data_IF_582620198410
#
_entry.id   IF_582620198410
#
_cell.length_a   1.000
_cell.length_b   1.000
_cell.length_c   1.000
_cell.angle_alpha   90.00
_cell.angle_beta   90.00
_cell.angle_gamma   90.00
#
_symmetry.space_group_name_H-M   'P 1'
#
loop_
_entity.id
_entity.type
_entity.pdbx_description
1 polymer ?
#
# COMPACT_ATOMS: atom_id res chain seq x y z
N UNK A 1 -9.39 -3.02 0.09
CA UNK A 1 -9.89 -2.13 -0.93
C UNK A 1 -8.17 -1.60 -1.99
N UNK A 2 -8.30 -1.20 -3.14
CA UNK A 2 -7.35 -1.29 -4.08
C UNK A 2 -8.12 0.30 -4.67
N UNK A 3 -7.09 1.23 -4.25
CA UNK A 3 -7.83 2.26 -5.51
C UNK A 3 -6.29 3.02 -6.21
N UNK A 4 -6.62 2.35 -7.58
CA UNK A 4 -5.46 3.56 -8.77
C UNK A 4 -6.78 5.26 -8.85
N UNK A 5 -5.65 5.87 -8.70
CA UNK A 5 -5.89 7.70 -8.67
C UNK A 5 -5.55 8.08 -9.86
N UNK A 6 -5.74 9.31 -10.45
CA UNK A 6 -5.27 9.80 -11.48
C UNK A 6 -4.30 9.60 -11.98
N UNK A 7 -3.77 9.07 -12.98
CA UNK A 7 -2.75 9.62 -13.76
C UNK A 7 -1.91 11.17 -14.34
N UNK A 8 -3.30 11.61 -14.63
CA UNK A 8 -3.01 13.00 -15.07
C UNK A 8 -2.33 12.99 -16.83
N UNK A 9 -1.83 11.83 -17.21
CA UNK A 9 -1.57 11.46 -18.70
C UNK A 9 -1.52 9.71 -19.08
N UNK A 10 -2.29 9.46 -20.07
CA UNK A 10 -2.77 8.52 -20.62
C UNK A 10 -1.76 6.97 -20.35
N UNK A 11 -0.42 7.00 -20.11
CA UNK A 11 0.04 6.27 -19.67
C UNK A 11 0.36 5.65 -18.31
N UNK A 12 -0.19 6.78 -17.33
CA UNK A 12 -0.34 6.53 -16.15
C UNK A 12 -0.94 5.95 -15.83
N UNK A 13 -1.83 6.45 -16.36
CA UNK A 13 -3.92 5.67 -16.32
C UNK A 13 -3.50 4.42 -16.18
N UNK A 14 -3.32 4.15 -17.66
CA UNK A 14 -2.90 2.42 -17.89
C UNK A 14 -2.14 1.88 -17.17
N UNK A 15 -1.26 1.94 -16.64
CA UNK A 15 0.02 1.96 -15.66
C UNK A 15 -1.04 1.24 -14.33
N UNK A 16 -1.51 2.43 -14.09
CA UNK A 16 -2.24 2.55 -12.20
C UNK A 16 -2.96 1.53 -12.56
N UNK A 17 -4.07 1.56 -13.25
CA UNK A 17 -5.15 0.46 -13.71
C UNK A 17 -4.86 -0.72 -14.13
N UNK A 18 -3.47 -1.37 -14.61
CA UNK A 18 -3.16 -2.69 -14.63
C UNK A 18 -2.60 -2.95 -13.32
N UNK A 19 -1.74 -2.43 -12.55
CA UNK A 19 -1.48 -2.62 -11.14
C UNK A 19 -2.10 -3.05 -10.27
N UNK A 20 -3.24 -2.41 -10.66
CA UNK A 20 -4.35 -2.71 -9.89
C UNK A 20 -5.26 -4.31 -9.72
N UNK A 21 -5.29 -3.99 -11.27
CA UNK A 21 -6.37 -5.02 -11.37
C UNK A 21 -5.12 -6.62 -11.65
N UNK A 22 -3.81 -6.39 -11.61
CA UNK A 22 -2.73 -7.58 -11.19
C UNK A 22 -2.83 -7.79 -9.43
N UNK A 23 -3.40 -6.62 -9.00
CA UNK A 23 -3.34 -6.92 -7.32
C UNK A 23 -4.82 -7.73 -7.23
N UNK A 24 -6.07 -7.24 -7.98
CA UNK A 24 -7.32 -7.73 -7.68
C UNK A 24 -7.32 -9.11 -8.06
N UNK A 25 -6.56 -9.58 -8.97
CA UNK A 25 -6.67 -10.88 -9.69
C UNK A 25 -5.66 -12.04 -8.94
N UNK A 26 -4.77 -11.48 -8.01
CA UNK A 26 -3.67 -12.16 -7.26
C UNK A 26 -4.96 -12.48 -5.86
N UNK A 27 -5.17 -11.46 -5.15
CA UNK A 27 -6.34 -11.50 -3.95
C UNK A 27 -7.34 -12.30 -4.43
N UNK A 28 -8.49 -12.34 -5.42
CA UNK A 28 -8.88 -13.19 -5.81
C UNK A 28 -8.66 -15.03 -5.81
N UNK A 29 -7.82 -15.08 -6.59
CA UNK A 29 -7.42 -16.08 -7.27
C UNK A 29 -6.81 -16.87 -5.77
N UNK A 30 -5.89 -16.17 -4.92
CA UNK A 30 -5.90 -16.46 -3.23
C UNK A 30 -7.33 -17.10 -2.80
N UNK A 31 -8.15 -17.15 -3.38
CA UNK A 31 -9.70 -17.90 -2.16
C UNK A 31 -9.68 -17.03 -1.16
N UNK A 32 -10.13 -17.55 -0.72
CA UNK A 32 -10.93 -17.44 0.93
C UNK A 32 -11.94 -16.37 1.20
N UNK A 33 -12.08 -15.85 2.14
CA UNK A 33 -13.47 -14.96 2.65
C UNK A 33 -13.23 -13.12 2.46
N UNK A 34 -11.80 -13.32 1.52
CA UNK A 34 -11.72 -12.19 1.16
C UNK A 34 -12.41 -10.98 0.74
N UNK A 35 -13.31 -9.79 0.75
CA UNK A 35 -13.92 -9.01 -0.14
C UNK A 35 -12.98 -8.37 -0.99
N UNK A 36 -12.31 -8.25 -1.99
CA UNK A 36 -11.68 -7.41 -2.79
C UNK A 36 -12.83 -6.66 -3.18
N UNK A 37 -12.21 -5.70 -3.21
CA UNK A 37 -12.93 -3.90 -3.64
C UNK A 37 -11.49 -3.07 -4.84
N UNK A 38 -11.99 -3.09 -5.96
CA UNK A 38 -10.96 -2.34 -6.49
C UNK A 38 -11.97 -1.14 -7.13
N UNK A 39 -11.39 0.18 -7.18
CA UNK A 39 -12.00 1.29 -7.49
C UNK A 39 -10.51 2.16 -8.77
N UNK A 40 -10.96 2.19 -9.63
CA UNK A 40 -10.33 2.98 -10.80
C UNK A 40 -10.71 4.58 -10.93
N UNK A 41 -9.74 5.08 -10.58
CA UNK A 41 -10.06 6.75 -10.55
C UNK A 41 -11.33 7.28 -10.16
N UNK A 42 -11.32 6.91 -8.85
CA UNK A 42 -12.59 7.26 -7.94
C UNK A 42 -12.89 8.89 -7.77
N UNK A 43 -13.39 9.43 -7.25
CA UNK A 43 -13.83 10.69 -6.73
C UNK A 43 -14.11 10.41 -5.09
N UNK A 44 -13.47 11.57 -4.71
CA UNK A 44 -13.34 11.69 -3.33
C UNK A 44 -14.97 11.45 -2.46
N UNK A 45 -15.73 11.62 -3.08
CA UNK A 45 -17.62 10.96 -2.78
C UNK A 45 -17.78 9.74 -3.08
N UNK A 46 -16.51 9.23 -3.85
CA UNK A 46 -17.09 7.25 -4.23
C UNK A 46 -15.94 6.84 -3.02
N UNK A 47 -14.87 7.41 -2.83
CA UNK A 47 -14.50 6.79 -1.79
C UNK A 47 -14.89 6.59 -0.55
N UNK A 48 -15.51 7.73 0.02
CA UNK A 48 -16.33 8.16 1.05
C UNK A 48 -17.25 7.14 1.74
N UNK A 49 -18.65 6.83 -0.11
CA UNK A 49 -19.49 5.94 0.26
C UNK A 49 -18.90 4.96 0.50
N UNK A 50 -17.60 4.14 -0.16
CA UNK A 50 -17.10 2.71 -0.26
C UNK A 50 -16.67 2.53 1.22
N UNK A 51 -16.03 3.52 1.97
CA UNK A 51 -15.36 3.07 3.23
C UNK A 51 -16.59 3.34 4.67
N UNK A 52 -17.70 4.18 3.77
CA UNK A 52 -18.55 3.78 4.70
C UNK A 52 -19.15 2.26 4.50
N UNK A 53 -19.34 2.24 3.44
CA UNK A 53 -19.85 -0.01 3.57
C UNK A 53 -18.85 -0.90 4.11
N UNK A 54 -18.02 -0.25 3.64
CA UNK A 54 -16.60 -1.20 4.27
C UNK A 54 -16.69 -1.28 5.82
N UNK A 55 -17.22 0.24 6.40
CA UNK A 55 -17.36 0.25 8.29
C UNK A 55 -18.73 -0.44 8.48
N UNK A 56 -19.96 -0.59 7.74
CA UNK A 56 -20.79 -1.12 8.36
C UNK A 56 -20.90 -2.59 8.12
N UNK A 57 -19.87 -3.52 7.23
CA UNK A 57 -19.63 -5.22 7.06
C UNK A 57 -18.38 -5.45 7.98
N UNK A 58 -18.05 -4.54 7.87
CA UNK A 58 -16.28 -4.97 8.93
C UNK A 58 -16.76 -5.23 10.18
N UNK A 59 -16.00 -6.30 10.92
CA UNK A 59 -16.01 -6.97 12.08
C UNK A 59 -14.90 -6.52 12.89
N UNK A 60 -14.47 -6.78 14.32
CA UNK A 60 -13.42 -6.09 14.80
C UNK A 60 -12.30 -7.22 14.45
N UNK A 61 -12.44 -8.44 14.57
CA UNK A 61 -11.40 -9.81 14.17
C UNK A 61 -11.12 -9.34 12.86
N UNK A 62 -11.96 -8.95 11.83
CA UNK A 62 -11.54 -8.39 10.26
C UNK A 62 -9.75 -8.24 10.28
N UNK A 63 -9.26 -8.21 9.07
CA UNK A 63 -8.22 -7.27 8.95
C UNK A 63 -8.32 -6.55 7.54
N UNK A 64 -7.94 -4.89 7.45
CA UNK A 64 -8.58 -4.40 6.46
C UNK A 64 -7.17 -4.19 5.93
N UNK A 65 -7.66 -4.23 4.58
CA UNK A 65 -5.97 -3.80 3.56
C UNK A 65 -6.82 -2.40 2.96
N UNK A 66 -5.70 -1.08 2.63
CA UNK A 66 -6.08 -0.33 1.76
C UNK A 66 -4.63 -0.17 0.93
N UNK A 67 -4.84 -0.34 -0.38
CA UNK A 67 -3.38 0.02 -1.74
C UNK A 67 -4.04 1.35 -2.28
N UNK A 68 -3.11 2.13 -2.42
CA UNK A 68 -3.05 3.25 -3.24
C UNK A 68 -1.98 3.11 -3.98
N UNK A 69 -2.52 3.45 -5.22
CA UNK A 69 -1.54 3.14 -6.50
C UNK A 69 -1.44 4.84 -7.20
N UNK A 70 -1.14 5.35 -7.32
CA UNK A 70 -1.17 6.61 -8.10
C UNK A 70 -0.25 7.87 -7.86
N UNK A 71 -0.65 8.95 -8.05
CA UNK A 71 0.62 10.38 -7.54
C UNK A 71 0.04 11.02 -6.38
N UNK A 72 0.73 11.56 -5.38
CA UNK A 72 0.42 12.39 -4.65
C UNK A 72 1.23 13.34 -4.50
N UNK A 73 0.70 14.37 -3.54
CA UNK A 73 1.72 15.77 -3.59
C UNK A 73 1.90 15.64 -1.43
N UNK A 74 2.81 16.72 -1.65
CA UNK A 74 3.13 17.36 -0.26
C UNK A 74 3.52 18.47 -0.16
N UNK A 75 3.09 19.41 0.72
CA UNK A 75 3.16 20.59 0.74
C UNK A 75 3.98 20.79 1.89
N UNK A 76 4.75 20.40 2.57
CA UNK A 76 5.20 20.44 4.00
C UNK A 76 4.59 20.09 5.12
N UNK A 77 3.07 19.88 4.61
CA UNK A 77 2.40 19.22 5.88
C UNK A 77 1.73 18.48 6.19
N UNK A 78 1.05 18.22 4.51
CA UNK A 78 -0.42 18.02 4.38
C UNK A 78 0.12 16.76 3.64
N UNK A 79 -0.02 15.48 3.33
CA UNK A 79 0.11 14.87 2.23
C UNK A 79 -1.78 14.79 1.23
N UNK A 80 -1.21 14.69 0.42
CA UNK A 80 -2.66 14.82 -0.79
C UNK A 80 -2.33 13.53 -2.01
N UNK A 81 -3.46 12.86 -2.18
CA UNK A 81 -3.65 11.49 -3.04
C UNK A 81 -4.42 12.14 -4.20
N UNK A 82 -3.76 12.04 -5.55
CA UNK A 82 -4.47 12.98 -6.49
C UNK A 82 -5.95 12.03 -6.95
N UNK A 83 -6.65 12.73 -6.90
CA UNK A 83 -8.42 12.02 -7.93
C UNK A 83 -8.46 12.75 -8.49
N UNK A 84 -9.60 12.53 -9.42
CA UNK A 84 -10.47 13.43 -10.26
C UNK A 84 -10.98 14.01 -9.61
N UNK A 85 -11.29 15.46 -9.68
CA UNK A 85 -12.26 16.40 -8.88
C UNK A 85 -10.87 16.74 -7.58
N UNK A 86 -11.55 16.90 -6.49
CA UNK A 86 -11.07 17.57 -5.44
C UNK A 86 -9.81 16.42 -4.43
N UNK A 87 -8.69 16.28 -4.11
CA UNK A 87 -7.43 15.79 -3.82
C UNK A 87 -8.31 15.09 -2.48
N UNK A 88 -7.45 13.86 -1.78
CA UNK A 88 -8.07 13.36 -0.96
C UNK A 88 -6.40 13.47 0.44
N UNK A 89 -6.96 14.41 1.21
CA UNK A 89 -5.63 14.41 2.34
C UNK A 89 -5.52 12.78 2.95
N UNK A 90 -3.98 12.68 3.37
CA UNK A 90 -4.19 12.00 4.60
C UNK A 90 -4.68 12.20 5.85
N UNK A 91 -5.17 12.89 6.28
CA UNK A 91 -5.86 13.69 7.41
C UNK A 91 -7.17 12.70 7.03
N UNK A 92 -7.95 13.00 5.92
CA UNK A 92 -8.91 12.45 5.86
C UNK A 92 -9.13 10.77 5.36
N UNK A 93 -7.87 10.30 4.92
CA UNK A 93 -7.53 9.05 4.37
C UNK A 93 -7.82 8.34 6.23
N UNK A 94 -6.96 8.69 6.78
CA UNK A 94 -6.84 8.46 7.93
C UNK A 94 -8.51 8.22 9.05
N UNK A 95 -9.27 9.55 8.88
CA UNK A 95 -10.08 9.84 9.87
C UNK A 95 -10.95 8.39 8.95
N UNK A 96 -10.95 8.07 8.10
CA UNK A 96 -11.98 6.93 6.89
C UNK A 96 -11.55 5.68 7.90
N UNK A 97 -10.27 5.22 8.04
CA UNK A 97 -9.47 3.96 8.19
C UNK A 97 -9.66 3.98 9.96
N UNK A 98 -9.90 5.21 10.66
CA UNK A 98 -10.49 4.96 12.25
C UNK A 98 -11.93 4.90 12.27
N UNK A 99 -12.83 4.74 11.57
CA UNK A 99 -13.80 4.46 11.45
C UNK A 99 -14.77 3.30 10.84
N UNK A 100 -13.20 2.04 10.63
CA UNK A 100 -14.12 0.72 10.20
C UNK A 100 -13.26 0.35 11.39
N UNK A 101 -14.21 -0.77 12.34
CA UNK A 101 -13.94 -1.34 13.21
C UNK A 101 -12.78 -2.65 13.46
N UNK A 102 -12.17 -2.77 11.75
CA UNK A 102 -11.28 -4.20 12.01
C UNK A 102 -9.99 -3.19 12.65
N UNK A 103 -9.53 -3.76 13.34
CA UNK A 103 -8.62 -3.92 14.67
C UNK A 103 -7.15 -4.54 13.90
N UNK A 104 -6.80 -4.89 12.51
CA UNK A 104 -5.92 -4.69 12.25
C UNK A 104 -5.86 -3.95 10.96
N UNK A 105 -5.01 -3.48 10.23
CA UNK A 105 -4.78 -2.52 9.78
C UNK A 105 -3.55 -2.44 8.57
N UNK A 106 -3.60 -2.58 7.66
CA UNK A 106 -2.33 -2.51 6.66
C UNK A 106 -2.87 -1.50 5.27
N UNK A 107 -2.29 -0.20 5.71
CA UNK A 107 -2.06 0.85 4.50
C UNK A 107 -0.89 1.07 3.70
N UNK A 108 -1.24 0.16 1.87
CA UNK A 108 0.35 0.58 1.45
C UNK A 108 -0.21 1.79 0.51
N UNK A 109 0.79 3.42 0.47
CA UNK A 109 0.47 4.05 -0.45
C UNK A 109 1.94 3.94 -0.92
N UNK A 110 1.31 3.34 -2.60
CA UNK A 110 2.30 3.40 -3.04
C UNK A 110 2.60 4.17 -3.97
N UNK A 111 1.93 5.61 -3.92
CA UNK A 111 1.99 6.82 -4.54
C UNK A 111 3.65 7.93 -4.81
N UNK A 112 3.96 8.40 -5.59
CA UNK A 112 4.75 9.66 -5.10
C UNK A 112 4.45 10.33 -4.01
N UNK A 113 5.63 11.24 -3.44
CA UNK A 113 5.56 12.37 -2.11
C UNK A 113 4.88 11.21 -0.51
N UNK A 114 4.51 9.63 -1.17
CA UNK A 114 4.05 8.86 -0.20
C UNK A 114 4.56 8.77 1.67
N UNK A 115 5.69 9.18 1.95
CA UNK A 115 6.31 9.33 2.88
C UNK A 115 5.49 10.38 3.92
N UNK A 116 4.99 11.33 3.30
CA UNK A 116 4.57 12.67 3.67
C UNK A 116 3.08 12.06 4.41
N UNK A 117 2.35 10.77 4.40
CA UNK A 117 1.12 10.54 4.64
C UNK A 117 1.45 9.83 5.89
N UNK A 118 2.90 9.11 6.30
CA UNK A 118 3.40 8.64 7.75
C UNK A 118 2.72 9.54 8.85
N UNK A 119 3.08 10.89 8.85
CA UNK A 119 2.50 11.17 10.85
C UNK A 119 0.71 11.49 10.81
N UNK A 120 0.00 11.20 9.32
CA UNK A 120 -1.57 11.14 9.38
C UNK A 120 -1.95 9.81 9.60
N UNK A 121 -1.36 8.81 8.88
CA UNK A 121 -1.96 7.41 9.07
C UNK A 121 -1.16 6.36 10.26
N UNK A 122 -0.18 6.62 10.60
CA UNK A 122 0.64 6.38 11.46
C UNK A 122 -0.42 5.60 12.79
N UNK A 123 -0.57 4.32 13.68
CA UNK A 123 -1.42 4.46 14.75
C UNK A 123 -0.75 2.91 15.21
N UNK A 124 -1.17 2.79 16.20
CA UNK A 124 -1.43 1.20 17.29
C UNK A 124 -1.76 0.42 16.61
N UNK A 125 -1.21 -0.61 16.20
CA UNK A 125 -2.40 -1.80 15.14
C UNK A 125 -2.08 -1.66 13.95
N UNK A 126 -1.36 -0.33 13.31
CA UNK A 126 -2.21 -0.27 12.03
C UNK A 126 -0.36 -0.35 11.33
N UNK A 127 -0.15 -0.75 10.33
CA UNK A 127 1.06 -1.33 9.32
C UNK A 127 1.05 0.02 8.54
N UNK A 128 1.55 0.80 7.73
CA UNK A 128 1.75 1.62 7.18
C UNK A 128 3.21 1.50 5.83
N UNK A 129 2.69 1.12 5.00
CA UNK A 129 4.18 0.74 4.23
C UNK A 129 3.83 2.05 2.93
N UNK A 130 5.09 2.68 2.25
CA UNK A 130 5.00 3.98 1.57
C UNK A 130 5.98 3.85 0.90
N UNK A 131 5.92 4.06 -0.19
CA UNK A 131 6.95 4.12 -1.34
C UNK A 131 8.18 5.01 -1.23
N UNK A 132 7.79 5.85 -0.58
CA UNK A 132 8.95 6.81 -1.02
C UNK A 132 8.88 7.49 0.99
N UNK A 133 10.45 7.49 0.91
CA UNK A 133 10.50 7.66 2.36
C UNK A 133 10.60 8.94 2.94
N UNK A 134 9.99 10.29 2.50
CA UNK A 134 9.26 11.48 2.83
C UNK A 134 8.69 12.12 1.58
N UNK A 135 8.19 12.94 1.88
CA UNK A 135 6.88 13.58 0.94
C UNK A 135 7.78 14.78 0.18
N UNK A 136 9.47 14.64 0.19
CA UNK A 136 10.14 15.39 -0.88
C UNK A 136 10.28 14.62 -2.05
N UNK A 137 10.04 13.40 -2.04
CA UNK A 137 10.31 12.33 -3.15
C UNK A 137 9.27 12.73 -4.07
N UNK A 138 9.18 13.23 -5.16
CA UNK A 138 7.89 13.81 -5.74
C UNK A 138 8.03 12.93 -7.04
N UNK A 139 9.00 12.39 -7.40
CA UNK A 139 8.83 11.42 -8.43
C UNK A 139 7.68 10.56 -8.67
N UNK A 140 7.13 10.08 -10.28
CA UNK A 140 6.46 8.94 -10.18
C UNK A 140 6.70 7.64 -9.75
N UNK A 141 6.78 6.60 -9.04
CA UNK A 141 7.01 5.23 -8.25
C UNK A 141 6.94 4.33 -9.15
N UNK A 142 7.76 3.11 -8.98
CA UNK A 142 8.05 1.97 -9.65
C UNK A 142 7.29 0.96 -8.47
N UNK A 143 7.15 1.15 -7.47
CA UNK A 143 7.09 0.51 -6.32
C UNK A 143 5.68 -0.83 -6.26
N UNK A 144 4.60 0.01 -6.55
CA UNK A 144 3.56 -0.75 -7.05
C UNK A 144 3.45 -1.66 -7.97
N UNK A 145 4.36 -1.33 -8.99
CA UNK A 145 4.30 -3.13 -9.94
C UNK A 145 4.79 -3.97 -9.08
N UNK A 146 5.93 -3.34 -8.21
CA UNK A 146 6.79 -4.84 -7.59
C UNK A 146 6.19 -5.34 -6.46
N UNK A 147 4.98 -4.42 -5.51
CA UNK A 147 4.48 -4.80 -5.11
C UNK A 147 3.19 -5.71 -5.19
N UNK A 148 2.67 -5.56 -6.47
CA UNK A 148 1.69 -6.34 -7.53
C UNK A 148 2.55 -8.16 -8.01
N UNK A 149 3.82 -7.72 -8.02
CA UNK A 149 4.37 -8.86 -8.39
C UNK A 149 4.33 -9.66 -7.25
N UNK A 150 4.56 -9.48 -6.26
CA UNK A 150 5.43 -10.11 -4.78
C UNK A 150 3.68 -10.99 -4.35
N UNK A 151 2.58 -10.54 -4.63
CA UNK A 151 1.45 -10.84 -4.05
C UNK A 151 1.26 -12.00 -4.93
N UNK A 152 2.39 -12.72 -5.78
CA UNK A 152 2.09 -14.07 -6.70
C UNK A 152 3.36 -14.59 -7.12
N UNK A 153 4.20 -13.85 -6.96
CA UNK A 153 5.60 -14.41 -6.83
C UNK A 153 5.65 -15.39 -5.71
N UNK A 154 6.31 -16.35 -5.86
CA UNK A 154 6.90 -17.67 -4.43
C UNK A 154 7.86 -17.39 -3.99
N UNK A 155 9.22 -16.16 -4.74
CA UNK A 155 9.95 -15.91 -4.36
C UNK A 155 9.53 -14.79 -3.42
N UNK A 156 8.45 -14.04 -3.03
CA UNK A 156 8.14 -13.61 -1.70
C UNK A 156 8.00 -14.42 -0.42
N UNK A 157 7.46 -15.46 -0.93
CA UNK A 157 7.00 -16.76 0.51
C UNK A 157 9.03 -16.53 0.53
N UNK A 158 9.39 -16.15 1.77
CA UNK A 158 10.82 -16.39 2.20
C UNK A 158 11.31 -17.48 3.09
N UNK A 159 9.83 -17.68 4.56
CA UNK A 159 9.99 -18.40 5.39
C UNK A 159 9.19 -19.92 4.94
N UNK A 160 8.70 -20.13 3.47
CA UNK A 160 7.98 -20.95 2.67
C UNK A 160 6.77 -21.39 3.75
N UNK A 161 6.10 -20.76 3.97
CA UNK A 161 4.33 -21.25 4.44
C UNK A 161 4.06 -20.91 3.91
N UNK A 162 3.82 -20.65 2.20
CA UNK A 162 2.60 -20.91 1.19
C UNK A 162 2.00 -19.39 1.69
N UNK A 163 2.44 -18.39 2.18
CA UNK A 163 1.62 -17.25 2.26
C UNK A 163 2.70 -16.16 1.90
N UNK A 164 2.23 -14.99 2.00
CA UNK A 164 3.22 -14.06 1.56
C UNK A 164 2.72 -12.74 2.73
N UNK A 165 3.34 -12.49 3.93
CA UNK A 165 2.85 -11.45 4.66
C UNK A 165 3.54 -9.95 4.27
N UNK A 166 3.06 -9.12 4.57
CA UNK A 166 3.39 -7.47 4.38
C UNK A 166 4.71 -7.38 4.43
N UNK A 167 5.25 -8.05 5.58
CA UNK A 167 6.89 -7.66 5.58
C UNK A 167 7.59 -8.28 4.68
N UNK A 168 7.23 -9.50 4.00
CA UNK A 168 7.84 -10.24 2.82
C UNK A 168 7.50 -9.29 1.15
N UNK A 169 6.38 -9.06 1.41
CA UNK A 169 5.96 -8.58 0.15
C UNK A 169 6.63 -6.64 0.28
N UNK A 170 7.21 -6.55 1.45
CA UNK A 170 7.86 -4.97 1.35
C UNK A 170 8.95 -5.85 1.28
N UNK A 171 9.76 -6.45 1.57
CA UNK A 171 11.42 -6.76 1.37
C UNK A 171 11.49 -7.38 -0.27
N UNK A 172 10.60 -7.74 -0.78
CA UNK A 172 10.56 -7.92 -2.35
C UNK A 172 10.20 -6.73 -3.32
N UNK A 173 9.57 -6.43 -2.69
CA UNK A 173 8.86 -4.85 -3.69
C UNK A 173 10.40 -3.99 -3.58
N UNK A 174 10.57 -3.88 -2.39
CA UNK A 174 12.11 -2.82 -2.16
C UNK A 174 13.43 -3.28 -2.95
N UNK A 175 13.46 -4.37 -2.86
CA UNK A 175 14.60 -5.12 -3.52
C UNK A 175 14.65 -4.71 -5.05
N UNK A 176 13.30 -5.12 -5.75
CA UNK A 176 12.92 -5.16 -7.04
C UNK A 176 12.96 -3.67 -7.34
N UNK A 177 12.80 -2.80 -6.75
CA UNK A 177 13.10 -1.15 -6.91
C UNK A 177 14.08 -0.66 -6.74
N UNK A 178 15.17 -1.34 -6.20
CA UNK A 178 16.10 -1.14 -5.89
C UNK A 178 17.20 -1.60 -7.52
N UNK A 179 16.52 -2.76 -7.66
CA UNK A 179 17.14 -3.25 -8.30
C UNK A 179 16.73 -2.66 -10.43
N UNK A 180 15.19 -1.85 -10.36
CA UNK A 180 15.53 -1.34 -11.31
C UNK A 180 16.07 -0.17 -11.43
N UNK A 181 16.83 0.93 -10.62
CA UNK A 181 17.10 2.19 -10.31
C UNK A 181 18.76 1.41 -10.81
N UNK A 182 19.39 0.67 -10.19
CA UNK A 182 20.34 -0.07 -10.80
C UNK A 182 20.61 -0.69 -11.89
N UNK A 183 20.12 -1.31 -12.22
CA UNK A 183 19.82 -1.61 -13.84
C UNK A 183 19.82 -0.62 -15.08
N UNK A 184 19.11 0.59 -14.57
CA UNK A 184 18.62 1.94 -15.57
C UNK A 184 20.01 2.60 -15.41
N UNK A 185 21.09 2.16 -14.65
CA UNK A 185 22.02 3.11 -14.04
C UNK A 185 21.49 4.67 -13.59
N UNK A 186 20.90 5.15 -13.09
CA UNK A 186 19.51 6.04 -12.59
C UNK A 186 20.03 5.86 -10.83
N UNK A 187 20.20 7.30 -10.43
CA UNK A 187 19.38 7.30 -8.97
C UNK A 187 18.57 7.25 -8.95
N UNK A 188 18.35 6.14 -7.55
CA UNK A 188 16.89 5.97 -6.87
C UNK A 188 16.26 7.19 -6.48
N UNK A 189 14.64 7.71 -7.09
CA UNK A 189 14.02 8.53 -6.61
C UNK A 189 13.22 8.61 -5.51
N UNK A 190 12.74 6.97 -5.26
CA UNK A 190 11.50 6.44 -4.38
C UNK A 190 12.55 5.58 -3.63
N UNK A 191 12.47 5.51 -2.38
CA UNK A 191 12.74 4.76 -1.32
C UNK A 191 11.77 4.01 -0.31
N UNK A 192 11.42 2.91 -0.11
CA UNK A 192 10.28 2.56 0.86
C UNK A 192 10.73 2.26 1.76
N UNK A 193 9.54 2.74 2.95
CA UNK A 193 9.64 2.39 4.31
C UNK A 193 8.51 1.80 4.80
N UNK A 194 8.39 1.33 6.06
CA UNK A 194 7.63 0.86 6.62
C UNK A 194 7.34 1.72 7.80
N UNK A 195 6.49 2.03 8.80
CA UNK A 195 5.90 2.18 9.87
C UNK A 195 4.88 0.91 10.90
N UNK A 196 4.74 0.30 11.70
CA UNK A 196 4.33 -0.42 12.01
C UNK A 196 4.47 -0.68 14.12
N UNK A 197 4.78 0.62 14.40
CA UNK A 197 5.03 0.70 15.74
C UNK A 197 4.10 1.93 16.15
N UNK A 198 3.85 3.16 15.66
CA UNK A 198 2.67 3.53 15.99
C UNK A 198 3.53 5.18 16.21
N UNK A 199 4.73 4.94 15.47
CA UNK A 199 6.56 6.14 16.35
C UNK A 199 5.83 7.62 15.69
N UNK A 200 5.49 6.79 13.79
CA UNK A 200 5.19 7.98 12.92
C UNK A 200 6.94 7.74 11.81
N UNK A 201 7.16 6.95 12.15
CA UNK A 201 8.75 7.25 11.59
C UNK A 201 8.90 6.01 10.50
N UNK A 202 8.98 6.10 9.37
CA UNK A 202 9.53 4.74 8.53
C UNK A 202 10.65 4.95 8.76
N UNK A 203 10.72 3.22 8.58
CA UNK A 203 11.96 2.46 8.73
C UNK A 203 12.63 1.94 7.46
N UNK A 204 13.87 1.77 6.75
CA UNK A 204 14.02 1.05 5.05
C UNK A 204 14.58 0.03 5.43
N UNK A 205 15.08 -0.70 6.56
CA UNK A 205 15.23 -1.97 7.01
C UNK A 205 14.83 -2.08 8.32
N UNK A 206 13.48 -2.82 7.69
CA UNK A 206 12.66 -3.14 9.46
C UNK A 206 13.08 -4.90 9.22
N UNK A 207 13.01 -4.97 10.63
CA UNK A 207 13.28 -6.58 11.46
C UNK A 207 12.54 -6.95 12.35
N UNK A 208 12.07 -7.81 12.68
CA UNK A 208 11.19 -8.20 13.48
C UNK A 208 11.68 -8.34 15.12
N UNK A 209 13.31 -8.34 15.29
CA UNK A 209 13.78 -8.01 16.14
C UNK A 209 14.16 -6.78 16.68
N UNK A 210 14.25 -5.76 15.68
CA UNK A 210 13.96 -4.14 15.94
C UNK A 210 12.89 -2.96 16.67
N UNK A 211 11.25 -4.26 16.54
CA UNK A 211 10.31 -3.84 16.30
C UNK A 211 9.97 -3.37 14.86
N UNK A 212 10.73 -2.86 14.61
CA UNK A 212 9.51 -2.37 12.95
C UNK A 212 9.63 -3.27 12.01
N UNK A 213 8.90 -3.94 11.70
CA UNK A 213 8.52 -5.08 10.96
C UNK A 213 7.74 -6.34 11.64
N UNK A 214 7.65 -5.93 13.22
CA UNK A 214 7.17 -7.45 13.81
C UNK A 214 5.71 -7.63 13.48
N UNK A 215 5.03 -5.99 13.37
CA UNK A 215 3.23 -6.35 12.98
C UNK A 215 3.02 -7.10 11.64
N UNK A 216 3.65 -6.53 10.65
CA UNK A 216 3.57 -6.78 9.36
C UNK A 216 4.48 -7.85 9.08
N UNK A 217 5.29 -8.53 10.25
CA UNK A 217 5.62 -9.88 10.04
C UNK A 217 4.48 -10.75 9.80
N UNK A 218 3.89 -10.79 10.93
CA UNK A 218 2.82 -11.30 11.49
C UNK A 218 1.42 -11.08 10.73
N UNK A 219 1.49 -9.91 9.55
CA UNK A 219 0.17 -9.79 8.53
C UNK A 219 0.16 -10.50 7.12
N UNK A 220 -0.24 -11.50 7.12
CA UNK A 220 -0.71 -13.05 6.08
C UNK A 220 -1.29 -11.24 4.79
N UNK A 221 -1.10 -11.02 3.92
CA UNK A 221 -1.40 -10.47 2.58
C UNK A 221 -2.33 -11.30 1.88
N UNK A 222 -1.49 -12.34 1.16
CA UNK A 222 -2.16 -13.48 0.20
C UNK A 222 -1.75 -14.40 0.95
N UNK A 223 -2.31 -15.51 0.81
CA UNK A 223 -2.00 -17.14 0.37
C UNK A 223 -1.81 -17.60 -1.36
N UNK A 224 -0.20 -18.09 -0.92
CA UNK A 224 -0.01 -18.42 -2.45
C UNK A 224 -0.58 -20.34 -2.24
N UNK A 225 -1.88 -20.06 -3.56
CA UNK A 225 -2.82 -21.81 -3.91
C UNK A 225 -1.37 -22.68 -3.86
N UNK A 226 -2.03 -23.87 -3.40
CA UNK A 226 -1.27 -24.70 -3.71
C UNK A 226 -1.13 -25.48 -5.30
N UNK A 227 -1.59 -24.50 -6.44
CA UNK A 227 -1.66 -24.48 -7.69
C UNK A 227 -1.11 -23.10 -8.45
N UNK A 228 0.32 -22.75 -7.79
CA UNK A 228 1.04 -21.75 -8.36
C UNK A 228 1.85 -22.50 -9.76
#
# INVERSE_FOLDING_TARGET
>A
VTISGLGGEPDYDQRFKMWAEDIDSSLKRAGGDANVITLTAPTREQIRARFAEVSRQAKPDDALVLMLIGHGTYDGTEYKYNIPGPDMTGTELAALLDRIPATRQLVVNMSSSSGGSIPSLQKKNRIVITATKTGTEKNATVFARYWAEALRDPAADTDKNDSVSALEAFHFAQRKTTEFFDSAKRLATEHPVIEDTGKGEGERTPSTENGEGKLASAFTVVRLGANA
#
